data_IF_981810483233
#
_entry.id   IF_981810483233
#
_cell.length_a   1.000
_cell.length_b   1.000
_cell.length_c   1.000
_cell.angle_alpha   90.00
_cell.angle_beta   90.00
_cell.angle_gamma   90.00
#
_symmetry.space_group_name_H-M   'P 1'
#
loop_
_entity.id
_entity.type
_entity.pdbx_description
1 polymer ?
#
# COMPACT_ATOMS: atom_id res chain seq x y z
N UNK A 1 -21.62 2.85 11.54
CA UNK A 1 -20.29 2.79 10.74
C UNK A 1 -20.58 2.27 9.26
N UNK A 2 -20.37 2.63 8.21
CA UNK A 2 -20.13 2.39 7.02
C UNK A 2 -19.44 1.01 6.45
N UNK A 3 -19.85 0.05 5.47
CA UNK A 3 -19.04 -0.92 5.48
C UNK A 3 -19.39 -1.10 4.36
N UNK A 4 -18.55 -1.92 3.43
CA UNK A 4 -18.38 -2.41 2.13
C UNK A 4 -18.45 -1.31 1.23
N UNK A 5 -17.54 -0.37 1.50
CA UNK A 5 -17.16 1.03 0.44
C UNK A 5 -16.10 0.24 -0.75
N UNK A 6 -16.76 1.01 -1.74
CA UNK A 6 -15.79 0.77 -2.98
C UNK A 6 -15.12 2.34 -3.03
N UNK A 7 -13.95 2.24 -3.98
CA UNK A 7 -13.45 3.48 -4.11
C UNK A 7 -14.23 4.73 -4.60
N UNK A 8 -15.34 4.19 -5.47
CA UNK A 8 -15.82 5.34 -5.88
C UNK A 8 -16.74 5.85 -4.27
N UNK A 9 -17.06 5.37 -3.49
CA UNK A 9 -17.77 5.93 -2.55
C UNK A 9 -17.36 6.74 -1.42
N UNK A 10 -15.70 6.73 -1.94
CA UNK A 10 -14.36 7.66 -0.78
C UNK A 10 -14.59 9.14 -1.32
N UNK A 11 -15.19 9.50 -2.39
CA UNK A 11 -15.08 10.55 -2.73
C UNK A 11 -13.44 11.04 -3.62
N UNK A 12 -13.38 12.29 -3.26
CA UNK A 12 -11.91 12.27 -3.66
C UNK A 12 -10.68 11.96 -2.26
N UNK A 13 -11.04 11.31 -1.36
CA UNK A 13 -9.96 10.57 -0.29
C UNK A 13 -8.81 10.40 -0.87
N UNK A 14 -9.03 9.29 -2.03
CA UNK A 14 -7.67 9.09 -2.34
C UNK A 14 -6.43 9.67 -3.35
N UNK A 15 -6.81 11.01 -3.90
CA UNK A 15 -6.34 11.79 -4.48
C UNK A 15 -5.61 13.16 -3.43
N UNK A 16 -6.21 12.96 -2.17
CA UNK A 16 -5.59 13.79 -1.30
C UNK A 16 -4.24 13.29 -0.93
N UNK A 17 -3.37 14.91 -0.27
CA UNK A 17 -2.09 14.48 -0.23
C UNK A 17 -1.59 13.70 1.24
N UNK A 18 -2.03 12.56 1.12
CA UNK A 18 -1.93 11.91 2.30
C UNK A 18 -0.89 10.48 2.21
N UNK A 19 -0.25 10.18 3.45
CA UNK A 19 0.26 8.99 3.51
C UNK A 19 -0.33 7.64 3.64
N UNK A 20 -0.22 6.75 3.40
CA UNK A 20 -0.46 5.38 3.58
C UNK A 20 0.32 4.78 4.54
N UNK A 21 -0.08 3.26 5.11
CA UNK A 21 0.78 2.32 5.37
C UNK A 21 0.83 1.11 5.14
N UNK A 22 2.16 0.83 4.50
CA UNK A 22 1.61 -0.21 3.69
C UNK A 22 2.64 -1.67 4.90
N UNK A 23 1.56 -2.36 4.96
CA UNK A 23 2.03 -3.85 5.42
C UNK A 23 2.57 -4.66 5.04
N UNK A 24 3.91 -5.26 5.37
CA UNK A 24 4.22 -6.69 4.70
C UNK A 24 4.87 -7.84 5.57
N UNK A 25 4.56 -9.13 5.01
CA UNK A 25 4.83 -9.81 5.92
C UNK A 25 6.12 -10.05 5.16
N UNK A 26 7.26 -10.44 6.60
CA UNK A 26 8.61 -10.75 6.39
C UNK A 26 8.69 -12.02 6.23
N UNK A 27 9.87 -13.02 5.83
CA UNK A 27 10.25 -14.19 5.61
C UNK A 27 9.83 -15.39 6.86
N UNK A 28 9.86 -14.78 8.21
CA UNK A 28 9.89 -14.95 9.53
C UNK A 28 8.17 -14.74 10.11
N UNK A 29 7.73 -14.49 9.29
CA UNK A 29 6.08 -14.40 9.32
C UNK A 29 5.36 -13.13 10.00
N UNK A 30 6.55 -12.35 10.70
CA UNK A 30 6.33 -11.12 11.34
C UNK A 30 5.99 -9.65 10.62
N UNK A 31 5.13 -9.06 10.79
CA UNK A 31 4.44 -8.01 10.07
C UNK A 31 5.44 -6.38 9.78
N UNK A 32 5.96 -5.87 8.60
CA UNK A 32 6.38 -4.94 8.89
C UNK A 32 5.50 -3.70 8.70
N UNK A 33 5.58 -2.57 9.07
CA UNK A 33 4.59 -1.56 8.66
C UNK A 33 5.47 -0.33 8.16
N UNK A 34 5.14 -0.02 7.10
CA UNK A 34 6.04 1.50 6.63
C UNK A 34 5.20 2.28 6.24
N UNK A 35 5.45 3.45 6.47
CA UNK A 35 4.85 4.99 5.38
C UNK A 35 5.05 5.41 4.53
N UNK A 36 4.55 4.98 3.15
CA UNK A 36 4.53 5.09 1.82
C UNK A 36 3.63 6.50 1.64
N UNK A 37 4.45 7.24 0.26
CA UNK A 37 3.84 7.86 -0.77
C UNK A 37 3.03 6.94 -2.01
N UNK A 38 1.64 7.32 -1.94
CA UNK A 38 1.04 6.57 -2.67
C UNK A 38 0.50 7.67 -3.77
N UNK A 39 -0.06 7.01 -5.25
CA UNK A 39 -0.61 7.53 -6.30
C UNK A 39 -1.86 6.39 -6.58
N UNK A 40 -3.46 6.78 -6.48
CA UNK A 40 -4.24 6.25 -7.41
C UNK A 40 -4.25 6.79 -8.29
N UNK A 41 -4.41 5.63 -8.89
CA UNK A 41 -4.41 5.73 -10.76
C UNK A 41 -5.03 4.29 -11.09
N UNK A 42 -5.33 4.52 -12.30
CA UNK A 42 -6.32 3.17 -13.49
C UNK A 42 -6.62 2.22 -12.39
N UNK A 43 -7.26 2.22 -11.21
CA UNK A 43 -8.05 1.52 -9.91
C UNK A 43 -7.19 0.79 -9.13
N UNK A 44 -5.77 1.46 -9.09
CA UNK A 44 -4.76 0.87 -7.68
C UNK A 44 -3.86 1.54 -7.51
N UNK A 45 -3.26 1.21 -6.58
CA UNK A 45 -2.62 1.97 -5.62
C UNK A 45 -1.02 1.97 -6.53
N UNK A 46 -0.56 2.94 -6.62
CA UNK A 46 0.88 2.88 -7.22
C UNK A 46 1.95 3.76 -5.76
N UNK A 47 3.22 2.30 -5.37
CA UNK A 47 3.72 3.12 -4.19
C UNK A 47 4.95 3.64 -4.90
N UNK A 48 5.46 4.51 -4.26
CA UNK A 48 6.97 4.82 -4.46
C UNK A 48 7.91 4.27 -3.66
N UNK A 49 9.25 3.92 -4.80
CA UNK A 49 9.98 2.86 -3.37
C UNK A 49 11.53 3.65 -4.03
N UNK A 50 12.51 3.96 -3.21
CA UNK A 50 13.47 4.63 -2.97
C UNK A 50 14.46 3.23 -4.25
N UNK A 51 14.41 2.52 -4.30
CA UNK A 51 15.00 1.25 -4.86
C UNK A 51 14.34 -0.28 -5.02
N UNK A 52 14.27 -0.83 -6.12
CA UNK A 52 14.26 -1.89 -6.79
C UNK A 52 14.29 -3.16 -5.37
N UNK A 53 15.50 -2.79 -4.93
CA UNK A 53 16.27 -3.89 -4.27
C UNK A 53 16.18 -3.31 -2.54
N UNK A 54 14.34 -2.86 -2.34
CA UNK A 54 14.43 -2.35 -0.87
C UNK A 54 13.42 -3.53 -0.10
N UNK A 55 13.62 -3.14 1.31
CA UNK A 55 13.16 -4.51 1.86
C UNK A 55 11.38 -5.16 1.52
N UNK A 56 10.90 -3.55 1.76
CA UNK A 56 9.26 -4.15 1.25
C UNK A 56 9.07 -4.48 -0.36
N UNK A 57 10.25 -4.42 -1.05
CA UNK A 57 9.50 -4.94 -2.52
C UNK A 57 9.94 -6.08 -2.39
N UNK A 58 10.96 -7.01 -1.96
CA UNK A 58 11.72 -7.90 -1.52
C UNK A 58 10.61 -8.50 -0.81
N UNK A 59 9.80 -8.35 -0.26
CA UNK A 59 8.73 -8.76 1.14
C UNK A 59 7.53 -9.35 -0.32
N UNK A 60 6.71 -8.19 -0.71
CA UNK A 60 5.89 -8.11 -1.43
C UNK A 60 6.03 -9.14 -3.11
N UNK A 61 7.29 -8.96 -3.52
CA UNK A 61 8.18 -10.21 -4.59
C UNK A 61 7.63 -11.43 -4.14
N UNK A 62 7.99 -11.98 -2.69
CA UNK A 62 8.22 -13.44 -1.81
C UNK A 62 6.48 -13.74 -1.77
N UNK A 63 5.63 -12.52 -1.05
CA UNK A 63 4.42 -12.71 -0.85
C UNK A 63 3.56 -11.43 -1.16
N UNK A 64 2.77 -11.51 -2.03
CA UNK A 64 2.20 -10.32 -2.60
C UNK A 64 1.13 -10.20 -2.27
N UNK A 65 0.50 -10.83 -1.03
CA UNK A 65 -0.47 -9.67 0.24
C UNK A 65 -0.05 -9.03 1.38
N UNK A 66 -0.57 -7.60 0.68
CA UNK A 66 -0.75 -6.48 1.36
C UNK A 66 -1.91 -6.02 2.37
#
# INVERSE_FOLDING_TARGET
MRTDLRPEDLGDLLEQPLIAVLATRRKDDTVMLSPVWFEWRDGGINIWVPTPEGGKVAHVERDPRV
#
